data_IF_909980256689
#
_entry.id   IF_909980256689
#
_cell.length_a   1.000
_cell.length_b   1.000
_cell.length_c   1.000
_cell.angle_alpha   90.00
_cell.angle_beta   90.00
_cell.angle_gamma   90.00
#
_symmetry.space_group_name_H-M   'P 1'
#
loop_
_entity.id
_entity.type
_entity.pdbx_description
1 polymer ?
#
# COMPACT_ATOMS: atom_id res chain seq x y z
N UNK A 1 -8.14 -19.68 -17.10
CA UNK A 1 -7.75 -19.60 -15.98
C UNK A 1 -6.22 -19.28 -15.98
N UNK A 2 -5.82 -17.84 -15.56
CA UNK A 2 -4.57 -17.71 -15.60
C UNK A 2 -4.01 -18.74 -14.32
N UNK A 3 -2.74 -19.49 -14.70
CA UNK A 3 -2.34 -20.27 -13.57
C UNK A 3 -1.43 -19.37 -12.36
N UNK A 4 -2.10 -19.14 -11.85
CA UNK A 4 -1.45 -18.43 -10.50
C UNK A 4 -0.12 -18.85 -10.13
N UNK A 5 0.82 -18.43 -10.35
CA UNK A 5 2.16 -19.09 -10.45
C UNK A 5 2.96 -18.53 -9.09
N UNK A 6 2.96 -19.69 -8.01
CA UNK A 6 3.40 -19.53 -6.88
C UNK A 6 5.02 -18.30 -6.82
N UNK A 7 4.76 -17.55 -6.06
CA UNK A 7 6.02 -16.45 -5.60
C UNK A 7 7.29 -17.21 -5.12
N UNK A 8 8.74 -17.15 -5.58
CA UNK A 8 9.54 -17.24 -4.61
C UNK A 8 9.19 -16.83 -3.22
N UNK A 9 9.99 -16.91 -2.04
CA UNK A 9 10.21 -16.43 -0.75
C UNK A 9 10.14 -14.96 -0.77
N UNK A 10 11.35 -14.60 -1.26
CA UNK A 10 12.46 -13.00 -1.41
C UNK A 10 11.13 -12.39 -2.25
N UNK A 11 10.26 -12.74 -3.18
CA UNK A 11 9.32 -12.35 -4.30
C UNK A 11 8.42 -11.69 -3.39
N UNK A 12 7.49 -12.68 -3.13
CA UNK A 12 6.54 -12.49 -1.50
C UNK A 12 6.53 -11.53 -0.79
N UNK A 13 8.21 -11.57 -0.39
CA UNK A 13 8.60 -11.01 0.85
C UNK A 13 8.71 -9.03 0.26
N UNK A 14 9.45 -8.94 -0.45
CA UNK A 14 9.42 -7.67 -1.76
C UNK A 14 7.88 -7.29 -2.34
N UNK A 15 6.83 -8.32 -2.15
CA UNK A 15 5.58 -7.65 -2.48
C UNK A 15 4.63 -7.19 -1.66
N UNK A 16 4.78 -7.78 0.15
CA UNK A 16 4.76 -7.17 0.87
C UNK A 16 4.96 -6.20 1.42
N UNK A 17 6.32 -5.69 1.00
CA UNK A 17 6.91 -4.56 1.23
C UNK A 17 6.31 -3.67 0.31
N UNK A 18 5.97 -3.79 -0.97
CA UNK A 18 5.57 -2.90 -1.80
C UNK A 18 3.98 -2.08 -1.59
N UNK A 19 3.22 -3.51 -0.79
CA UNK A 19 2.16 -2.76 -0.32
C UNK A 19 1.75 -1.49 0.52
N UNK A 20 2.41 -2.44 1.55
CA UNK A 20 2.96 -1.09 3.03
C UNK A 20 3.29 0.02 2.36
N UNK A 21 4.01 0.08 1.42
CA UNK A 21 4.44 1.37 0.46
C UNK A 21 3.91 1.98 -0.41
N UNK A 22 2.75 1.26 -0.74
CA UNK A 22 1.32 1.87 -1.49
C UNK A 22 0.92 2.81 -0.81
N UNK A 23 0.61 2.16 0.57
CA UNK A 23 -0.48 2.56 1.55
C UNK A 23 -0.13 3.61 2.13
N UNK A 24 1.02 4.07 2.44
CA UNK A 24 1.79 4.97 3.24
C UNK A 24 2.07 6.10 2.24
N UNK A 25 2.53 5.92 0.80
CA UNK A 25 2.94 6.87 0.08
C UNK A 25 1.09 7.73 -0.57
N UNK A 26 -0.05 6.71 -0.79
CA UNK A 26 -1.27 7.22 -0.89
C UNK A 26 -1.74 8.16 -0.02
N UNK A 27 -1.30 7.91 1.22
CA UNK A 27 -1.64 8.64 2.41
C UNK A 27 -1.12 10.10 2.51
N UNK A 28 0.32 10.14 1.79
CA UNK A 28 1.25 11.10 2.29
C UNK A 28 0.54 12.39 0.97
N UNK A 29 0.51 11.21 -0.19
CA UNK A 29 -0.12 12.21 -1.77
C UNK A 29 -1.39 12.71 -1.38
N UNK A 30 -2.43 12.06 -0.64
CA UNK A 30 -3.52 12.76 0.07
C UNK A 30 -3.77 13.73 0.46
N UNK A 31 -2.44 14.23 1.32
CA UNK A 31 -2.40 15.28 2.26
C UNK A 31 -1.57 16.06 1.66
N UNK A 32 -0.56 16.10 0.66
CA UNK A 32 0.05 16.93 -0.46
C UNK A 32 -0.89 17.99 -0.78
N UNK A 33 0.22 19.69 -0.42
CA UNK A 33 -0.24 20.60 -1.31
C UNK A 33 -0.30 20.42 -3.24
N UNK A 34 0.74 19.43 -3.63
CA UNK A 34 0.46 19.25 -5.40
C UNK A 34 -0.55 18.68 -5.16
N UNK A 35 -1.22 17.60 -4.55
CA UNK A 35 -2.68 17.30 -4.91
C UNK A 35 -3.95 18.48 -4.96
N UNK A 36 -3.86 19.56 -3.59
CA UNK A 36 -4.24 20.33 -3.65
C UNK A 36 -4.57 21.48 -4.52
N UNK A 37 -3.32 21.96 -4.97
CA UNK A 37 -3.05 22.80 -5.94
C UNK A 37 -3.57 22.12 -6.91
N UNK A 38 -3.55 20.42 -7.32
CA UNK A 38 -3.84 19.77 -8.73
C UNK A 38 -5.79 20.17 -8.85
N UNK A 39 -6.35 19.62 -7.52
CA UNK A 39 -7.99 20.13 -7.47
C UNK A 39 -8.31 21.58 -7.60
N UNK A 40 -7.65 22.41 -7.41
CA UNK A 40 -8.11 24.35 -7.17
C UNK A 40 -7.73 24.48 -8.68
N UNK A 41 -6.37 23.97 -9.21
CA UNK A 41 -6.37 24.37 -11.14
C UNK A 41 -7.47 23.79 -11.66
N UNK A 42 -7.79 22.25 -10.98
CA UNK A 42 -8.46 21.64 -12.09
C UNK A 42 -10.36 22.01 -12.22
N UNK A 43 -10.75 22.82 -11.01
CA UNK A 43 -12.16 23.42 -11.06
C UNK A 43 -11.77 24.68 -11.42
N UNK A 44 -10.80 25.39 -11.91
CA UNK A 44 -10.80 26.52 -12.42
C UNK A 44 -10.37 26.50 -14.16
N UNK A 45 -9.79 25.31 -14.39
CA UNK A 45 -9.45 25.17 -16.12
C UNK A 45 -10.93 24.45 -16.50
N UNK A 46 -11.45 23.87 -15.63
CA UNK A 46 -12.32 23.04 -16.61
C UNK A 46 -14.23 23.65 -16.39
N UNK A 47 -13.27 24.77 -15.52
CA UNK A 47 -15.32 26.33 -15.51
C UNK A 47 -15.79 26.52 -16.94
N UNK A 48 -17.07 26.36 -16.79
CA UNK A 48 -16.82 27.20 -18.28
C UNK A 48 -16.68 28.62 -18.84
N UNK A 49 -16.42 29.33 -17.64
CA UNK A 49 -15.52 30.59 -17.64
C UNK A 49 -14.81 30.41 -18.24
N UNK A 50 -13.73 29.94 -17.81
CA UNK A 50 -12.07 29.78 -18.23
C UNK A 50 -12.16 28.92 -19.64
N UNK A 51 -12.95 28.24 -20.08
CA UNK A 51 -13.14 27.88 -21.26
C UNK A 51 -13.80 28.62 -22.56
N UNK A 52 -14.98 29.50 -21.94
CA UNK A 52 -15.39 30.55 -22.60
C UNK A 52 -14.43 31.83 -22.81
N UNK A 53 -14.08 32.26 -22.24
CA UNK A 53 -12.46 33.12 -22.25
C UNK A 53 -11.06 32.33 -23.00
N UNK A 54 -10.94 31.36 -22.81
CA UNK A 54 -9.88 30.61 -23.39
C UNK A 54 -10.24 30.42 -25.37
N UNK A 55 -11.85 30.16 -25.57
CA UNK A 55 -12.42 29.89 -26.78
C UNK A 55 -12.43 31.28 -27.45
N UNK A 56 -12.48 32.30 -26.68
CA UNK A 56 -13.10 33.67 -27.20
C UNK A 56 -11.49 34.14 -27.77
N UNK A 57 -10.61 34.22 -27.04
CA UNK A 57 -9.06 34.57 -26.75
C UNK A 57 -8.55 33.75 -28.54
N UNK A 58 -8.90 32.49 -28.37
CA UNK A 58 -8.11 32.06 -29.03
C UNK A 58 -8.57 32.12 -30.77
N UNK A 59 -10.15 32.06 -31.38
CA UNK A 59 -10.46 32.22 -32.13
C UNK A 59 -10.84 33.37 -32.80
N UNK A 60 -11.37 34.10 -32.02
CA UNK A 60 -11.86 35.79 -32.46
C UNK A 60 -10.78 36.48 -33.49
N UNK A 61 -11.24 36.79 -34.57
CA UNK A 61 -9.88 37.34 -35.31
C UNK A 61 -10.03 38.32 -34.84
N UNK A 62 -8.67 38.92 -35.72
CA UNK A 62 -8.90 40.70 -35.20
C UNK A 62 -9.95 41.24 -35.72
N UNK A 63 -10.18 41.37 -37.23
CA UNK A 63 -10.75 42.21 -37.79
C UNK A 63 -12.49 42.19 -37.08
N UNK A 64 -12.42 40.91 -36.21
CA UNK A 64 -14.13 41.15 -35.89
C UNK A 64 -14.12 41.58 -34.09
N UNK A 65 -13.13 42.60 -33.88
CA UNK A 65 -12.52 43.23 -32.78
C UNK A 65 -13.24 44.62 -32.81
N UNK A 66 -13.39 45.13 -31.43
CA UNK A 66 -13.77 46.83 -31.54
C UNK A 66 -12.25 47.42 -32.21
N UNK A 67 -11.31 46.82 -31.77
CA UNK A 67 -9.97 47.61 -32.17
C UNK A 67 -9.84 47.40 -33.92
N UNK A 68 -9.97 45.93 -34.22
CA UNK A 68 -10.18 45.77 -35.72
C UNK A 68 -10.86 46.84 -36.21
N UNK A 69 -12.18 46.81 -36.22
CA UNK A 69 -13.58 47.58 -37.15
C UNK A 69 -13.21 48.59 -36.96
N UNK A 70 -12.33 49.28 -35.92
CA UNK A 70 -11.97 51.37 -35.61
C UNK A 70 -10.73 51.52 -36.10
N UNK A 71 -9.71 50.10 -36.63
CA UNK A 71 -9.05 50.31 -37.25
C UNK A 71 -8.99 50.59 -38.79
N UNK A 72 -9.93 49.85 -39.08
CA UNK A 72 -10.35 49.51 -40.60
C UNK A 72 -11.05 50.61 -41.23
N UNK A 73 -11.93 51.25 -40.38
CA UNK A 73 -12.79 52.17 -40.76
C UNK A 73 -12.09 53.64 -40.50
N UNK A 74 -10.92 53.81 -39.59
CA UNK A 74 -10.03 54.81 -39.96
C UNK A 74 -9.32 54.68 -41.49
N UNK A 75 -8.58 53.97 -41.13
CA UNK A 75 -8.29 53.48 -42.82
C UNK A 75 -8.67 53.87 -44.05
N UNK A 76 -10.25 53.30 -44.18
CA UNK A 76 -11.44 53.89 -45.26
C UNK A 76 -11.31 54.84 -44.89
N UNK A 77 -11.64 56.15 -44.47
CA UNK A 77 -11.82 57.56 -43.90
C UNK A 77 -10.31 58.19 -44.38
N UNK A 78 -9.40 57.64 -43.67
CA UNK A 78 -7.89 58.33 -44.56
C UNK A 78 -7.59 58.26 -45.59
N UNK A 79 -8.68 57.80 -46.79
CA UNK A 79 -8.57 57.44 -48.80
C UNK A 79 -9.77 58.48 -48.98
N UNK A 80 -10.88 59.24 -47.78
CA UNK A 80 -11.68 59.50 -47.99
C UNK A 80 -11.42 60.92 -48.94
N UNK A 81 -12.54 61.58 -49.29
CA UNK A 81 -11.93 63.09 -50.10
C UNK A 81 -11.97 63.84 -49.64
N UNK A 82 -12.86 64.34 -49.10
CA UNK A 82 -13.30 65.65 -47.76
C UNK A 82 -12.14 65.31 -46.85
N UNK A 83 -11.55 64.30 -46.04
CA UNK A 83 -10.29 63.76 -45.53
C UNK A 83 -9.30 64.76 -45.80
N UNK A 84 -8.54 63.70 -47.17
CA UNK A 84 -7.65 64.01 -48.15
C UNK A 84 -7.59 66.03 -47.57
N UNK A 85 -8.59 66.64 -48.58
CA UNK A 85 -8.74 67.84 -48.89
C UNK A 85 -8.55 68.55 -47.52
N UNK A 86 -9.01 68.36 -46.39
CA UNK A 86 -8.75 68.62 -44.89
C UNK A 86 -7.82 68.80 -44.70
N UNK A 87 -6.90 67.59 -45.25
CA UNK A 87 -5.28 67.83 -44.22
C UNK A 87 -4.33 68.29 -45.21
N UNK A 88 -4.88 68.58 -46.79
CA UNK A 88 -4.11 69.41 -47.98
C UNK A 88 -4.18 70.61 -46.95
N UNK A 89 -5.09 71.20 -47.16
CA UNK A 89 -5.72 72.85 -47.05
C UNK A 89 -5.94 73.37 -45.62
N UNK A 90 -6.33 72.07 -44.90
CA UNK A 90 -6.11 72.77 -43.53
C UNK A 90 -7.20 74.25 -43.03
N UNK A 91 -8.40 73.66 -44.01
CA UNK A 91 -9.38 75.11 -43.50
C UNK A 91 -10.50 74.21 -42.68
N UNK A 92 -10.88 74.63 -41.70
CA UNK A 92 -11.64 74.64 -40.52
C UNK A 92 -12.94 74.61 -41.15
N UNK A 93 -13.73 74.71 -42.65
CA UNK A 93 -14.82 74.33 -42.94
C UNK A 93 -14.88 73.28 -43.62
N UNK A 94 -14.11 72.44 -43.54
CA UNK A 94 -13.64 70.83 -43.65
C UNK A 94 -14.13 70.02 -42.14
N UNK A 95 -13.57 70.62 -41.04
CA UNK A 95 -13.85 70.14 -39.81
C UNK A 95 -15.67 69.80 -39.67
N UNK A 96 -16.66 70.78 -40.15
CA UNK A 96 -17.78 70.41 -39.87
C UNK A 96 -18.57 69.21 -41.05
N UNK A 97 -17.59 68.61 -41.94
CA UNK A 97 -17.86 67.21 -42.81
C UNK A 97 -17.92 66.30 -41.53
N UNK A 98 -19.54 65.25 -42.15
CA UNK A 98 -19.66 64.58 -40.95
C UNK A 98 -17.85 63.43 -40.91
N UNK A 99 -17.53 63.11 -42.81
CA UNK A 99 -16.35 62.09 -42.16
C UNK A 99 -15.11 62.77 -41.84
N UNK A 100 -14.88 64.54 -41.82
CA UNK A 100 -14.06 64.60 -41.24
C UNK A 100 -13.75 64.79 -39.81
N UNK A 101 -14.84 64.93 -39.18
CA UNK A 101 -15.59 65.22 -37.78
C UNK A 101 -14.89 63.33 -36.99
N UNK A 102 -15.75 62.82 -37.60
CA UNK A 102 -15.14 61.22 -37.47
C UNK A 102 -13.99 60.67 -37.60
N UNK A 103 -13.18 60.65 -38.40
CA UNK A 103 -12.05 61.20 -38.79
C UNK A 103 -10.92 61.51 -37.66
N UNK A 104 -11.31 62.55 -37.36
CA UNK A 104 -10.73 62.92 -36.05
C UNK A 104 -10.86 62.90 -34.97
N UNK A 105 -11.93 62.06 -34.38
CA UNK A 105 -12.52 61.57 -33.23
C UNK A 105 -11.44 60.43 -32.86
N UNK A 106 -11.76 59.09 -34.67
CA UNK A 106 -10.99 58.22 -34.54
C UNK A 106 -9.43 58.43 -34.67
N UNK A 107 -8.66 59.31 -34.91
CA UNK A 107 -7.31 59.57 -34.90
C UNK A 107 -7.02 59.76 -33.10
N UNK A 108 -8.07 61.35 -32.81
CA UNK A 108 -7.66 61.14 -31.49
C UNK A 108 -7.60 59.46 -30.39
N UNK A 109 -8.71 58.79 -30.36
CA UNK A 109 -9.11 57.17 -29.72
C UNK A 109 -7.81 56.46 -29.94
N UNK A 110 -7.16 56.22 -31.26
CA UNK A 110 -6.68 55.62 -31.55
C UNK A 110 -5.08 55.53 -31.20
N UNK A 111 -4.71 57.25 -30.82
CA UNK A 111 -3.45 57.74 -30.27
C UNK A 111 -3.48 57.19 -28.69
N UNK A 112 -5.11 56.55 -27.67
CA UNK A 112 -5.08 56.59 -26.55
C UNK A 112 -4.03 55.38 -25.80
N UNK A 113 -3.28 55.37 -25.14
CA UNK A 113 -2.78 54.27 -24.59
C UNK A 113 -3.04 53.43 -24.03
N UNK A 114 -4.56 53.09 -23.77
CA UNK A 114 -5.58 52.04 -23.57
C UNK A 114 -6.16 51.13 -25.08
N UNK A 115 -6.04 52.57 -26.26
CA UNK A 115 -6.38 51.88 -27.17
C UNK A 115 -5.25 51.28 -27.72
N UNK A 116 -4.11 51.51 -27.52
CA UNK A 116 -3.02 51.04 -28.50
C UNK A 116 -2.63 49.54 -27.79
N UNK A 117 -2.58 49.71 -26.41
CA UNK A 117 -2.67 48.36 -25.48
C UNK A 117 -3.42 47.08 -25.87
N UNK A 118 -4.63 47.63 -26.18
CA UNK A 118 -5.87 46.36 -26.37
C UNK A 118 -5.40 46.02 -27.90
N UNK A 119 -4.90 47.12 -29.26
CA UNK A 119 -5.10 47.29 -30.48
C UNK A 119 -3.66 45.93 -30.06
N UNK A 120 -2.65 46.46 -29.97
CA UNK A 120 -1.26 45.40 -29.89
C UNK A 120 -2.00 43.61 -29.06
N UNK A 121 -2.77 43.72 -27.96
CA UNK A 121 -2.81 42.35 -27.65
C UNK A 121 -3.74 41.80 -28.63
N UNK A 122 -4.92 42.19 -29.31
CA UNK A 122 -5.36 41.70 -30.08
C UNK A 122 -4.89 40.95 -31.22
N UNK A 123 -4.10 42.49 -32.04
CA UNK A 123 -3.07 41.50 -33.19
C UNK A 123 -2.17 40.20 -33.24
N UNK A 124 -1.74 40.06 -31.29
CA UNK A 124 -1.11 39.16 -31.10
C UNK A 124 -1.71 37.34 -31.61
N UNK A 125 -1.49 36.75 -32.33
CA UNK A 125 -1.77 35.73 -32.52
C UNK A 125 -1.78 34.46 -31.26
N UNK A 126 -0.51 34.76 -30.43
CA UNK A 126 -0.18 34.32 -29.08
C UNK A 126 -0.81 34.63 -28.01
N UNK A 127 -1.98 35.49 -27.83
CA UNK A 127 -2.37 36.18 -27.22
C UNK A 127 -3.00 35.63 -26.13
N UNK A 128 -3.41 34.28 -25.80
CA UNK A 128 -4.00 33.74 -25.08
C UNK A 128 -2.73 33.21 -23.91
N UNK A 129 -1.59 33.23 -24.91
CA UNK A 129 -0.16 32.81 -24.08
C UNK A 129 0.88 33.75 -23.03
N UNK A 130 0.23 35.12 -23.39
CA UNK A 130 0.54 36.23 -22.69
C UNK A 130 -0.70 36.42 -21.32
N UNK A 131 -1.73 35.39 -21.42
CA UNK A 131 -2.75 36.13 -20.34
C UNK A 131 -2.16 35.01 -19.14
N UNK A 132 -2.59 35.07 -17.98
CA UNK A 132 -2.53 34.17 -16.62
C UNK A 132 -3.34 32.94 -16.80
N UNK A 133 -4.28 33.14 -17.14
CA UNK A 133 -4.99 31.90 -17.06
C UNK A 133 -4.62 30.73 -18.13
N UNK A 134 -3.54 30.96 -19.19
CA UNK A 134 -2.51 30.58 -19.88
C UNK A 134 -1.75 30.07 -19.22
N UNK A 135 -0.98 30.88 -17.69
CA UNK A 135 -0.13 30.20 -17.10
C UNK A 135 -0.40 28.87 -15.95
N UNK A 136 -1.74 29.34 -15.77
CA UNK A 136 -2.40 28.35 -14.69
C UNK A 136 -3.09 26.82 -15.40
N UNK A 137 -3.34 26.97 -16.89
CA UNK A 137 -3.60 25.71 -17.54
C UNK A 137 -2.37 25.00 -18.04
N UNK A 138 -1.26 25.95 -18.28
CA UNK A 138 0.29 25.32 -18.57
C UNK A 138 0.51 24.47 -16.98
N UNK A 139 0.53 25.16 -15.99
CA UNK A 139 0.89 24.45 -14.34
C UNK A 139 -0.24 23.07 -14.61
N UNK A 140 -1.40 23.21 -14.51
CA UNK A 140 -2.32 22.19 -14.23
C UNK A 140 -2.02 20.98 -15.11
N UNK A 141 -1.42 21.38 -16.51
CA UNK A 141 -1.43 20.16 -17.34
C UNK A 141 0.58 19.36 -17.30
N UNK A 142 1.04 20.22 -16.02
CA UNK A 142 2.28 19.55 -15.99
C UNK A 142 1.86 19.11 -14.75
N UNK A 143 0.73 19.16 -13.80
CA UNK A 143 0.05 18.70 -12.43
C UNK A 143 -0.23 17.06 -12.57
N UNK A 144 -1.04 17.24 -13.93
CA UNK A 144 -1.71 15.96 -14.95
C UNK A 144 -1.02 15.08 -15.10
N UNK A 145 0.48 15.13 -15.27
CA UNK A 145 1.46 14.07 -15.92
C UNK A 145 2.84 14.01 -14.16
N UNK A 146 2.45 14.78 -13.45
CA UNK A 146 3.08 14.53 -11.91
C UNK A 146 3.06 12.92 -11.28
N UNK A 147 4.39 12.62 -11.10
CA UNK A 147 4.21 11.14 -10.27
C UNK A 147 3.32 10.70 -9.50
N UNK A 148 3.05 11.69 -8.60
CA UNK A 148 2.44 11.52 -7.33
C UNK A 148 0.75 11.78 -7.61
N UNK A 149 0.45 12.26 -8.84
CA UNK A 149 -0.85 12.75 -9.05
C UNK A 149 -1.31 11.36 -9.82
N UNK A 150 -0.58 10.64 -10.45
CA UNK A 150 -0.72 9.65 -11.60
C UNK A 150 -0.46 8.82 -10.61
N UNK A 151 0.05 8.96 -9.84
CA UNK A 151 0.21 7.05 -8.94
C UNK A 151 -1.44 7.63 -8.20
N UNK A 152 -1.85 8.70 -7.37
CA UNK A 152 -2.96 8.77 -6.58
C UNK A 152 -4.24 8.34 -7.32
N UNK A 153 -4.29 8.66 -8.52
CA UNK A 153 -5.60 8.08 -9.23
C UNK A 153 -4.81 6.79 -10.08
N UNK A 154 -4.22 6.43 -9.58
CA UNK A 154 -3.98 4.69 -10.06
C UNK A 154 -4.59 3.88 -8.95
N UNK A 155 -4.74 3.98 -7.90
CA UNK A 155 -5.09 3.72 -6.65
C UNK A 155 -6.76 4.24 -5.97
N UNK A 156 -7.56 3.55 -5.88
CA UNK A 156 -8.91 3.77 -4.81
C UNK A 156 -8.63 3.86 -3.45
N UNK A 157 -9.52 4.31 -2.77
CA UNK A 157 -9.64 4.61 -1.62
C UNK A 157 -10.01 3.19 -0.77
N UNK A 158 -11.34 2.70 -1.43
CA UNK A 158 -11.37 1.60 -0.97
C UNK A 158 -9.87 0.27 -0.64
N UNK A 159 -9.37 -0.04 -2.47
CA UNK A 159 -7.86 -0.70 -2.24
C UNK A 159 -6.98 0.01 -0.90
N UNK A 160 -6.68 1.65 -1.20
CA UNK A 160 -6.45 1.69 0.63
C UNK A 160 -6.60 1.10 1.80
N UNK A 161 -7.89 1.24 2.34
CA UNK A 161 -8.65 0.92 3.25
C UNK A 161 -8.44 -0.58 3.56
N UNK A 162 -8.61 -1.33 2.35
CA UNK A 162 -8.47 -2.74 2.35
C UNK A 162 -7.22 -2.92 2.73
N UNK A 163 -5.72 -2.35 2.37
CA UNK A 163 -4.21 -2.78 2.68
C UNK A 163 -4.18 -2.21 4.18
N UNK A 164 -4.95 -1.18 4.83
CA UNK A 164 -4.66 -0.33 5.91
C UNK A 164 -5.49 -1.24 7.21
N UNK A 165 -6.68 -2.24 6.39
CA UNK A 165 -7.30 -3.10 7.43
C UNK A 165 -6.67 -3.77 8.25
N UNK A 166 -5.45 -4.48 7.70
CA UNK A 166 -4.72 -4.99 8.46
C UNK A 166 -3.88 -4.73 9.21
N UNK A 167 -4.17 -4.45 10.45
CA UNK A 167 -3.32 -3.76 11.70
C UNK A 167 -2.35 -5.00 12.26
N UNK A 168 -1.16 -4.68 12.43
CA UNK A 168 -0.12 -5.31 13.45
C UNK A 168 -0.59 -5.48 14.76
N UNK A 169 -1.10 -6.54 15.73
CA UNK A 169 -1.70 -6.53 16.90
C UNK A 169 -0.87 -7.21 17.64
N UNK A 170 0.29 -8.34 16.95
CA UNK A 170 1.12 -8.61 17.76
C UNK A 170 2.85 -8.67 16.61
N UNK A 171 4.00 -9.03 17.15
CA UNK A 171 4.64 -9.60 16.38
C UNK A 171 6.02 -9.82 16.76
N UNK A 172 6.78 -11.45 16.52
CA UNK A 172 7.86 -11.41 17.15
C UNK A 172 8.97 -11.21 15.58
N UNK A 173 10.21 -10.06 15.94
CA UNK A 173 10.55 -10.38 14.63
C UNK A 173 12.36 -10.38 14.71
N UNK A 174 12.17 -11.11 16.33
CA UNK A 174 14.12 -11.91 16.58
C UNK A 174 14.89 -10.77 16.16
N UNK A 175 14.69 -9.53 16.60
CA UNK A 175 15.93 -8.30 16.52
C UNK A 175 16.97 -8.37 17.91
N UNK A 176 16.38 -9.27 19.29
CA UNK A 176 17.33 -9.26 20.27
C UNK A 176 17.68 -10.85 20.35
N UNK A 177 19.02 -11.12 20.61
CA UNK A 177 18.89 -12.51 21.47
C UNK A 177 18.13 -13.65 22.18
N UNK A 178 16.97 -12.50 22.27
CA UNK A 178 16.08 -12.91 23.07
C UNK A 178 14.82 -12.91 22.75
N UNK A 179 13.81 -14.41 22.89
CA UNK A 179 12.41 -13.97 22.38
C UNK A 179 11.42 -12.93 23.78
N UNK A 180 10.91 -12.54 22.86
CA UNK A 180 9.62 -11.97 23.58
C UNK A 180 9.08 -12.16 25.03
N UNK A 181 9.17 -11.81 26.24
CA UNK A 181 8.56 -12.05 27.49
C UNK A 181 7.04 -13.16 27.40
N UNK A 182 6.41 -12.86 26.41
CA UNK A 182 5.47 -13.46 26.43
C UNK A 182 5.73 -15.26 25.96
N UNK A 183 6.70 -15.35 25.46
CA UNK A 183 6.99 -16.70 24.96
C UNK A 183 7.23 -17.78 25.98
N UNK A 184 7.19 -18.72 25.98
CA UNK A 184 7.19 -19.64 27.35
C UNK A 184 7.70 -21.92 27.04
N UNK A 185 8.40 -22.07 27.41
CA UNK A 185 9.26 -23.38 27.06
C UNK A 185 7.84 -24.23 27.85
N UNK A 186 7.23 -25.25 27.08
CA UNK A 186 6.56 -26.67 27.61
C UNK A 186 4.84 -26.51 26.58
N UNK A 187 4.04 -27.23 27.11
CA UNK A 187 2.85 -27.02 26.45
C UNK A 187 1.31 -26.08 27.11
N UNK A 188 1.01 -25.45 26.76
CA UNK A 188 -0.48 -24.75 26.96
C UNK A 188 -1.58 -25.66 27.89
N UNK A 189 -1.64 -25.83 28.89
CA UNK A 189 -2.35 -26.76 29.98
C UNK A 189 -3.07 -26.04 30.82
N UNK A 190 -4.43 -25.97 31.21
CA UNK A 190 -5.13 -25.68 32.00
C UNK A 190 -4.64 -25.92 33.41
N UNK A 191 -3.94 -27.73 33.84
CA UNK A 191 -4.44 -28.13 34.50
C UNK A 191 -2.89 -28.29 35.30
N UNK A 192 -2.66 -28.02 36.65
CA UNK A 192 -1.29 -28.22 37.64
C UNK A 192 -0.96 -29.46 37.77
N UNK A 193 -1.72 -30.90 36.57
CA UNK A 193 -1.30 -32.23 36.99
C UNK A 193 0.19 -32.12 36.11
N UNK A 194 -0.80 -31.45 34.69
CA UNK A 194 0.51 -31.45 33.59
C UNK A 194 1.84 -30.18 33.98
N UNK A 195 2.72 -30.98 34.23
CA UNK A 195 3.97 -30.17 33.70
C UNK A 195 3.87 -29.71 32.55
N UNK A 196 3.95 -28.74 32.14
CA UNK A 196 4.34 -28.03 31.05
C UNK A 196 5.18 -28.41 29.91
N UNK A 197 6.00 -29.07 30.50
CA UNK A 197 7.40 -29.54 30.06
C UNK A 197 7.79 -31.16 29.53
N UNK A 198 6.37 -31.88 29.72
CA UNK A 198 6.61 -33.19 29.90
C UNK A 198 6.49 -33.92 28.07
N UNK A 199 7.16 -35.02 27.74
CA UNK A 199 7.10 -35.50 26.44
C UNK A 199 5.62 -36.45 26.23
N UNK A 200 5.62 -36.90 25.18
CA UNK A 200 4.85 -37.78 24.77
C UNK A 200 5.40 -39.61 24.57
N UNK A 201 5.32 -40.89 25.04
CA UNK A 201 5.97 -41.68 24.86
C UNK A 201 5.40 -42.28 23.30
N UNK A 202 4.89 -41.72 22.39
CA UNK A 202 4.25 -41.77 20.93
C UNK A 202 5.81 -40.63 20.30
N UNK A 203 6.68 -40.47 21.11
CA UNK A 203 7.58 -39.34 20.03
C UNK A 203 8.61 -39.71 20.90
N UNK A 204 9.80 -39.36 19.71
CA UNK A 204 10.72 -40.28 19.91
C UNK A 204 12.27 -39.05 20.99
N UNK A 205 11.91 -37.79 20.93
CA UNK A 205 12.12 -36.84 21.78
C UNK A 205 11.54 -36.64 23.62
N UNK A 206 12.80 -36.06 24.20
CA UNK A 206 12.26 -35.53 25.24
C UNK A 206 12.72 -33.59 25.10
N UNK A 207 11.32 -32.89 25.37
CA UNK A 207 11.60 -31.82 25.93
C UNK A 207 12.00 -30.79 26.69
N UNK A 208 13.12 -30.13 26.61
CA UNK A 208 14.52 -29.37 27.11
C UNK A 208 14.29 -28.15 27.91
N UNK A 209 13.14 -27.66 27.90
CA UNK A 209 13.07 -26.09 28.13
C UNK A 209 13.73 -25.13 27.61
N UNK A 210 13.68 -25.11 26.79
CA UNK A 210 14.79 -24.52 25.80
C UNK A 210 16.39 -24.38 25.55
N UNK A 211 16.27 -25.65 26.34
CA UNK A 211 18.06 -26.03 25.41
C UNK A 211 18.15 -26.19 24.69
N UNK A 212 17.49 -27.00 23.80
CA UNK A 212 17.63 -26.79 22.30
C UNK A 212 17.10 -25.61 21.08
N UNK A 213 16.81 -24.68 21.75
CA UNK A 213 16.23 -22.94 21.66
C UNK A 213 17.53 -22.08 21.40
N UNK A 214 17.78 -21.58 20.32
CA UNK A 214 18.69 -20.60 20.46
C UNK A 214 18.07 -18.95 19.45
N UNK A 215 18.14 -17.72 19.74
CA UNK A 215 18.13 -16.44 19.06
C UNK A 215 19.36 -16.22 18.69
N UNK A 216 19.58 -16.23 17.51
CA UNK A 216 20.97 -15.63 16.86
C UNK A 216 20.94 -15.10 15.33
N UNK A 217 21.34 -13.96 15.09
CA UNK A 217 21.40 -13.87 13.46
C UNK A 217 19.90 -13.12 12.87
N UNK A 218 19.29 -12.90 14.25
CA UNK A 218 17.81 -11.97 13.79
C UNK A 218 16.97 -13.72 13.27
N UNK A 219 17.23 -15.06 14.04
CA UNK A 219 16.68 -15.83 13.59
C UNK A 219 16.26 -16.76 15.13
N UNK A 220 15.32 -17.36 14.71
CA UNK A 220 14.88 -18.15 16.30
C UNK A 220 14.65 -19.59 15.82
N UNK A 221 15.36 -20.50 16.32
CA UNK A 221 16.08 -22.04 15.66
C UNK A 221 15.30 -22.69 17.09
N UNK A 222 14.47 -23.81 16.74
CA UNK A 222 14.35 -25.04 17.51
C UNK A 222 15.41 -26.38 16.78
N UNK A 223 15.61 -26.83 17.69
CA UNK A 223 16.84 -27.92 17.37
C UNK A 223 16.36 -29.57 17.89
N UNK A 224 16.44 -30.24 16.97
CA UNK A 224 15.69 -31.85 17.16
C UNK A 224 17.44 -32.29 17.90
N UNK A 225 17.81 -32.86 18.11
CA UNK A 225 19.32 -33.48 18.22
C UNK A 225 19.47 -34.86 18.88
N UNK A 226 20.48 -35.47 18.98
CA UNK A 226 20.68 -36.96 18.97
C UNK A 226 21.19 -36.73 20.34
N UNK A 227 20.40 -36.93 21.65
CA UNK A 227 20.86 -36.96 22.91
C UNK A 227 19.82 -37.89 23.23
N UNK A 228 20.32 -39.00 24.06
CA UNK A 228 19.88 -39.60 25.09
C UNK A 228 19.62 -39.10 26.43
N UNK A 229 18.39 -39.36 26.71
CA UNK A 229 17.62 -39.03 27.92
C UNK A 229 16.69 -39.57 28.45
N UNK A 230 16.56 -39.29 29.91
CA UNK A 230 15.53 -39.61 30.56
C UNK A 230 14.36 -38.51 30.90
N UNK A 231 13.28 -38.46 30.95
CA UNK A 231 12.24 -37.78 30.84
C UNK A 231 10.94 -37.61 31.54
N UNK A 232 10.15 -37.27 32.09
CA UNK A 232 8.66 -37.16 32.12
C UNK A 232 7.85 -37.05 30.60
N UNK A 233 7.35 -38.19 30.87
CA UNK A 233 6.67 -38.65 29.27
C UNK A 233 5.23 -38.79 29.81
N UNK A 234 3.93 -38.98 28.73
CA UNK A 234 3.03 -38.76 29.06
C UNK A 234 2.97 -40.27 28.49
N UNK A 235 1.90 -41.35 29.01
CA UNK A 235 1.68 -42.42 28.68
C UNK A 235 0.00 -42.56 28.74
N UNK A 236 -0.71 -42.65 27.02
CA UNK A 236 -2.03 -43.06 27.08
C UNK A 236 -3.07 -43.54 28.46
N UNK A 237 -1.86 -44.84 28.92
CA UNK A 237 -3.55 -45.57 30.04
C UNK A 237 -2.55 -45.44 31.73
N UNK A 238 -0.69 -45.30 31.71
CA UNK A 238 -0.33 -45.09 32.79
C UNK A 238 0.07 -43.49 33.24
N UNK A 239 -0.47 -42.65 32.42
CA UNK A 239 -0.50 -41.19 33.09
C UNK A 239 1.09 -41.15 33.04
N UNK A 240 1.39 -40.16 34.03
CA UNK A 240 3.08 -38.99 33.77
C UNK A 240 3.71 -40.76 34.08
N UNK A 241 4.90 -41.01 33.29
CA UNK A 241 5.91 -41.54 33.47
C UNK A 241 7.09 -41.32 33.24
N UNK A 242 8.31 -41.79 33.84
CA UNK A 242 9.71 -41.59 33.15
C UNK A 242 10.25 -42.75 32.18
N UNK A 243 10.65 -41.89 30.81
CA UNK A 243 10.67 -42.68 29.71
C UNK A 243 12.08 -41.90 28.97
N UNK A 244 12.92 -43.35 28.46
CA UNK A 244 13.99 -42.61 27.88
C UNK A 244 13.77 -42.82 26.53
N UNK A 245 14.72 -41.57 25.82
CA UNK A 245 14.45 -40.72 24.62
C UNK A 245 16.11 -41.06 24.63
N UNK A 246 15.72 -40.77 23.02
CA UNK A 246 16.79 -41.17 22.18
C UNK A 246 17.33 -39.72 21.44
N UNK A 247 16.03 -38.54 21.42
CA UNK A 247 17.03 -37.20 20.84
C UNK A 247 15.84 -36.35 22.57
N UNK A 248 16.46 -34.96 21.73
CA UNK A 248 15.60 -33.87 22.50
C UNK A 248 15.52 -32.79 21.70
N UNK A 249 14.40 -32.03 21.96
CA UNK A 249 13.94 -30.75 21.40
C UNK A 249 13.45 -29.96 22.43
N UNK A 250 12.37 -29.03 21.29
CA UNK A 250 11.87 -28.36 22.54
C UNK A 250 10.14 -27.55 21.90
N UNK A 251 9.25 -27.21 22.62
CA UNK A 251 8.06 -26.75 22.74
C UNK A 251 7.76 -25.26 23.25
N UNK A 252 7.36 -24.69 22.49
CA UNK A 252 7.13 -23.36 22.90
C UNK A 252 5.68 -22.49 22.75
N UNK A 253 5.05 -22.52 24.13
CA UNK A 253 4.11 -21.33 23.84
C UNK A 253 3.83 -19.61 24.17
N UNK A 254 3.10 -19.33 23.21
CA UNK A 254 2.98 -17.39 24.01
C UNK A 254 2.13 -17.54 25.50
N UNK A 255 2.30 -17.25 26.72
CA UNK A 255 1.25 -16.91 28.23
C UNK A 255 0.31 -16.68 28.03
N UNK A 256 -0.16 -15.60 27.01
CA UNK A 256 -1.18 -14.83 26.32
C UNK A 256 -1.59 -14.87 25.47
N UNK A 257 -2.94 -14.92 25.39
CA UNK A 257 -3.89 -14.88 23.42
C UNK A 257 -2.88 -13.16 23.10
N UNK A 258 -2.71 -14.01 22.25
CA UNK A 258 -1.82 -12.67 20.96
C UNK A 258 -2.61 -12.70 19.59
N UNK A 259 -3.15 -13.88 19.45
CA UNK A 259 -4.10 -13.69 18.17
C UNK A 259 -5.77 -13.73 18.46
N UNK A 260 -6.21 -12.62 17.49
CA UNK A 260 -7.92 -12.20 17.45
C UNK A 260 -8.58 -13.24 17.29
N UNK A 261 -10.13 -13.16 16.97
CA UNK A 261 -11.46 -13.74 16.75
C UNK A 261 -10.93 -13.89 15.42
N UNK A 262 -10.98 -13.39 14.75
CA UNK A 262 -10.51 -13.40 13.53
C UNK A 262 -9.19 -12.16 13.17
N UNK A 263 -8.35 -12.96 12.25
CA UNK A 263 -6.80 -12.01 11.60
C UNK A 263 -6.41 -12.75 10.25
N UNK A 264 -5.14 -12.07 10.60
CA UNK A 264 -3.53 -13.02 9.75
C UNK A 264 -2.95 -13.46 10.36
N UNK A 265 -2.00 -14.57 10.54
CA UNK A 265 -1.12 -14.85 11.06
C UNK A 265 0.32 -15.49 10.06
N UNK A 266 1.22 -14.51 9.62
CA UNK A 266 2.37 -14.76 9.27
C UNK A 266 3.55 -15.51 9.49
N UNK A 267 4.59 -16.17 9.14
CA UNK A 267 5.81 -16.09 9.56
C UNK A 267 6.78 -17.00 8.45
N UNK A 268 7.87 -16.30 8.59
CA UNK A 268 8.65 -16.46 7.54
C UNK A 268 9.48 -17.96 8.49
N UNK A 269 9.95 -18.81 7.36
CA UNK A 269 10.21 -20.38 8.45
C UNK A 269 11.06 -20.75 7.53
N UNK A 270 12.17 -21.60 7.98
CA UNK A 270 13.12 -22.60 6.83
C UNK A 270 12.77 -24.00 8.06
N UNK A 271 13.15 -24.93 7.02
CA UNK A 271 13.28 -26.15 7.85
C UNK A 271 14.33 -27.25 7.55
N UNK A 272 14.97 -27.94 8.15
CA UNK A 272 15.98 -29.11 7.81
C UNK A 272 16.08 -29.77 8.50
N UNK A 273 16.03 -31.16 8.00
CA UNK A 273 16.43 -31.71 8.35
C UNK A 273 15.10 -32.82 8.22
N UNK A 274 15.11 -34.00 9.38
CA UNK A 274 13.73 -35.03 9.64
C UNK A 274 12.72 -34.79 10.49
N UNK A 275 12.49 -34.18 11.28
CA UNK A 275 12.12 -33.64 12.30
C UNK A 275 10.98 -33.04 11.84
N UNK A 276 9.29 -33.47 11.89
CA UNK A 276 8.53 -32.86 11.71
C UNK A 276 7.99 -31.36 12.84
N UNK A 277 7.55 -30.52 11.95
CA UNK A 277 7.38 -28.97 12.84
C UNK A 277 5.85 -28.99 12.94
N UNK A 278 5.29 -28.33 14.07
CA UNK A 278 4.37 -27.68 14.51
C UNK A 278 4.08 -26.62 14.52
N UNK A 279 3.54 -25.82 13.86
CA UNK A 279 3.56 -24.07 14.12
C UNK A 279 1.73 -24.06 14.04
N UNK A 280 0.90 -23.47 14.83
CA UNK A 280 -0.45 -23.03 15.52
C UNK A 280 -0.60 -22.27 16.10
N UNK A 281 -2.28 -22.04 15.69
CA UNK A 281 -2.67 -20.76 16.62
C UNK A 281 -3.13 -22.22 17.51
N UNK A 282 -3.64 -22.25 18.97
CA UNK A 282 -4.53 -22.88 19.77
C UNK A 282 -5.18 -22.14 20.87
N UNK A 283 -6.35 -22.86 21.14
CA UNK A 283 -7.16 -22.35 22.84
C UNK A 283 -6.59 -23.00 23.63
N UNK A 284 -6.63 -22.08 24.71
CA UNK A 284 -6.08 -22.67 26.18
C UNK A 284 -6.05 -23.93 26.93
N UNK A 285 -6.76 -24.33 25.86
CA UNK A 285 -7.15 -25.93 26.73
C UNK A 285 -6.40 -26.99 25.48
N UNK A 286 -5.75 -26.20 24.80
CA UNK A 286 -4.98 -27.16 23.09
C UNK A 286 -6.07 -28.45 22.99
N UNK A 287 -6.99 -28.41 22.93
CA UNK A 287 -8.31 -29.22 22.15
C UNK A 287 -8.36 -29.09 20.89
N UNK A 288 -8.13 -28.05 20.56
CA UNK A 288 -8.31 -27.72 19.00
C UNK A 288 -6.96 -26.77 18.23
N UNK A 289 -6.72 -26.83 17.27
CA UNK A 289 -5.71 -25.83 17.05
C UNK A 289 -6.02 -25.19 15.57
N UNK A 290 -5.66 -24.15 15.04
CA UNK A 290 -5.24 -23.92 13.94
C UNK A 290 -4.00 -23.63 13.27
N UNK A 291 -3.53 -24.61 12.32
CA UNK A 291 -2.37 -25.04 12.00
C UNK A 291 -1.81 -24.22 10.94
N UNK A 292 -0.68 -23.28 11.09
CA UNK A 292 0.17 -22.85 10.13
C UNK A 292 0.94 -23.74 8.85
N UNK A 293 1.39 -24.34 9.40
CA UNK A 293 1.74 -25.55 8.27
C UNK A 293 1.21 -26.62 8.07
N UNK A 294 0.70 -26.40 6.40
CA UNK A 294 -0.41 -27.52 5.87
C UNK A 294 0.45 -29.13 6.02
N UNK A 295 -0.41 -29.91 6.76
CA UNK A 295 0.68 -31.30 6.96
C UNK A 295 1.16 -31.99 5.45
N UNK A 296 0.65 -31.58 4.16
CA UNK A 296 0.60 -32.40 2.97
C UNK A 296 1.66 -31.61 1.91
N UNK A 297 1.76 -30.34 2.16
CA UNK A 297 2.37 -29.41 1.37
C UNK A 297 3.39 -28.02 1.85
N UNK A 298 4.26 -28.26 2.83
CA UNK A 298 5.38 -28.49 3.59
C UNK A 298 6.80 -27.78 2.16
N UNK A 299 6.63 -26.54 2.09
CA UNK A 299 8.14 -26.09 1.50
C UNK A 299 9.28 -25.78 2.46
N UNK A 300 10.32 -26.30 2.50
CA UNK A 300 11.49 -26.05 3.06
C UNK A 300 11.93 -24.07 3.21
N UNK A 301 11.65 -23.23 3.23
CA UNK A 301 11.78 -21.96 3.15
C UNK A 301 10.35 -21.44 2.43
N UNK A 302 9.65 -21.12 3.04
CA UNK A 302 8.54 -19.96 2.54
C UNK A 302 7.87 -19.00 4.22
N UNK A 303 7.34 -18.38 3.09
CA UNK A 303 6.13 -17.43 4.09
C UNK A 303 5.05 -17.77 4.44
N UNK A 304 4.63 -18.38 5.17
CA UNK A 304 3.23 -19.39 5.65
C UNK A 304 2.50 -18.43 5.94
N UNK A 305 1.41 -18.28 5.60
CA UNK A 305 -0.15 -17.15 5.94
C UNK A 305 -1.24 -17.97 6.07
N UNK A 306 -1.62 -18.27 7.44
CA UNK A 306 -3.21 -18.31 8.07
C UNK A 306 -4.10 -17.40 8.23
N UNK A 307 -5.17 -17.41 7.44
CA UNK A 307 -6.01 -16.31 7.22
C UNK A 307 -7.00 -17.45 7.86
N UNK A 308 -7.90 -16.58 9.07
CA UNK A 308 -9.06 -17.09 9.58
C UNK A 308 -10.13 -16.10 9.93
N UNK A 309 -11.52 -16.53 9.96
CA UNK A 309 -12.65 -15.97 10.48
C UNK A 309 -13.35 -17.00 11.06
N UNK A 310 -14.23 -15.95 11.72
CA UNK A 310 -15.74 -17.42 12.25
C UNK A 310 -16.15 -18.28 11.42
N UNK A 311 -16.27 -18.23 10.14
CA UNK A 311 -16.57 -19.08 8.95
C UNK A 311 -16.07 -20.89 8.72
N UNK A 312 -14.10 -19.95 8.33
CA UNK A 312 -13.30 -20.63 7.61
C UNK A 312 -11.87 -20.11 7.85
N UNK A 313 -10.92 -21.16 7.85
CA UNK A 313 -9.72 -20.80 7.85
C UNK A 313 -8.90 -21.57 6.21
N UNK A 314 -7.80 -20.50 5.83
CA UNK A 314 -7.25 -20.48 4.25
C UNK A 314 -5.91 -20.49 4.83
N UNK A 315 -5.02 -21.72 4.83
CA UNK A 315 -3.62 -21.56 4.71
C UNK A 315 -2.77 -21.03 3.09
N UNK A 316 -1.73 -20.52 3.07
CA UNK A 316 -0.97 -20.10 1.75
C UNK A 316 -0.21 -19.90 2.16
N UNK A 317 1.11 -20.45 0.99
CA UNK A 317 2.47 -20.59 1.13
C UNK A 317 2.71 -19.64 -0.37
N UNK A 318 3.49 -18.30 0.31
CA UNK A 318 4.05 -17.30 -0.60
C UNK A 318 3.22 -17.35 -1.16
N UNK A 319 1.93 -16.42 -0.59
CA UNK A 319 0.95 -16.39 -1.53
C UNK A 319 0.02 -17.31 -2.46
N UNK A 320 0.37 -18.19 -2.38
CA UNK A 320 -0.59 -19.40 -3.11
C UNK A 320 -1.35 -20.26 -2.22
N UNK A 321 -3.07 -20.44 -1.93
CA UNK A 321 -3.57 -20.64 -1.65
C UNK A 321 -3.41 -22.26 -1.60
N UNK A 322 -3.25 -23.15 -0.33
CA UNK A 322 -2.86 -24.54 -0.34
C UNK A 322 -4.03 -25.22 0.43
N UNK A 323 -4.71 -25.14 1.00
CA UNK A 323 -5.71 -25.64 1.78
C UNK A 323 -6.65 -24.41 2.46
N UNK A 324 -7.84 -24.75 2.18
CA UNK A 324 -9.29 -24.08 2.96
C UNK A 324 -10.40 -25.08 4.08
N UNK A 325 -10.60 -24.70 4.98
CA UNK A 325 -11.07 -25.66 6.12
C UNK A 325 -12.38 -24.56 6.71
N UNK A 326 -13.15 -25.57 7.18
CA UNK A 326 -13.84 -25.10 8.27
C UNK A 326 -13.33 -24.52 9.26
N UNK A 327 -13.44 -23.09 10.16
CA UNK A 327 -13.11 -23.16 11.55
C UNK A 327 -13.45 -23.73 12.68
N UNK A 328 -12.96 -24.88 13.03
CA UNK A 328 -12.91 -25.21 13.78
C UNK A 328 -12.69 -24.72 15.87
N UNK A 329 -12.27 -23.17 15.83
CA UNK A 329 -12.13 -22.90 16.43
C UNK A 329 -13.13 -20.98 16.59
N UNK A 330 -14.02 -20.93 16.42
CA UNK A 330 -15.10 -20.22 16.32
C UNK A 330 -15.08 -19.29 17.88
N UNK A 331 -14.38 -18.00 17.92
CA UNK A 331 -14.90 -16.90 18.61
C UNK A 331 -13.85 -16.84 20.09
N UNK A 332 -12.54 -17.57 20.00
CA UNK A 332 -12.22 -17.28 21.17
C UNK A 332 -10.74 -16.69 21.06
N UNK A 333 -10.32 -16.19 21.98
CA UNK A 333 -8.55 -16.03 21.71
C UNK A 333 -7.86 -17.06 21.83
N UNK A 334 -6.70 -16.52 21.17
CA UNK A 334 -5.65 -18.11 20.70
C UNK A 334 -4.29 -17.69 20.95
N UNK A 335 -3.92 -18.67 21.35
CA UNK A 335 -2.05 -18.63 21.87
C UNK A 335 -1.33 -19.49 20.59
N UNK A 336 -0.28 -18.90 20.41
CA UNK A 336 1.09 -19.35 19.44
C UNK A 336 1.23 -20.50 19.86
N UNK A 337 1.52 -21.86 19.77
CA UNK A 337 2.12 -22.98 19.84
C UNK A 337 3.02 -23.22 18.73
N UNK A 338 4.39 -23.70 18.59
CA UNK A 338 5.32 -24.12 17.76
C UNK A 338 6.20 -25.14 18.67
N UNK A 339 6.48 -26.01 18.48
CA UNK A 339 7.34 -26.69 18.69
C UNK A 339 8.15 -28.11 17.34
N UNK A 340 9.27 -28.65 17.74
CA UNK A 340 9.38 -30.01 16.68
C UNK A 340 9.52 -30.74 17.61
N UNK A 341 9.26 -32.13 16.65
CA UNK A 341 9.04 -33.56 16.98
C UNK A 341 9.72 -34.16 16.32
N UNK A 342 9.67 -35.66 16.54
CA UNK A 342 9.74 -37.12 15.58
C UNK A 342 9.06 -37.86 16.00
N UNK A 343 8.07 -38.22 15.26
CA UNK A 343 6.47 -39.37 15.46
C UNK A 343 7.50 -40.92 15.98
N UNK A 344 7.15 -41.74 16.43
CA UNK A 344 7.61 -43.02 16.64
C UNK A 344 7.70 -43.65 15.06
N UNK A 345 6.82 -43.57 14.64
CA UNK A 345 6.74 -44.51 13.33
C UNK A 345 7.50 -43.89 11.88
N UNK A 346 8.70 -43.03 12.22
CA UNK A 346 9.07 -42.21 11.51
C UNK A 346 10.49 -42.49 11.66
N UNK A 347 11.35 -42.59 10.51
CA UNK A 347 12.54 -42.55 10.29
C UNK A 347 13.52 -41.59 11.32
N UNK A 348 13.92 -41.80 12.41
CA UNK A 348 14.74 -41.01 13.10
C UNK A 348 15.90 -40.24 12.36
N UNK A 349 15.82 -39.26 13.28
CA UNK A 349 16.56 -38.14 13.03
C UNK A 349 17.21 -37.21 13.12
N UNK A 350 17.65 -36.30 13.34
CA UNK A 350 17.88 -34.73 13.67
C UNK A 350 17.51 -33.71 12.57
N UNK A 351 16.68 -32.44 13.15
CA UNK A 351 16.23 -31.90 12.19
C UNK A 351 16.46 -30.19 13.37
N UNK A 352 15.93 -29.27 12.28
CA UNK A 352 15.53 -27.45 12.62
C UNK A 352 15.19 -27.32 12.04
N UNK A 353 13.83 -26.20 13.03
CA UNK A 353 13.23 -25.01 12.49
C UNK A 353 13.62 -23.91 12.79
N UNK A 354 13.46 -22.67 11.82
CA UNK A 354 14.07 -21.52 11.57
C UNK A 354 13.31 -20.68 11.40
N UNK A 355 12.66 -19.56 12.28
CA UNK A 355 11.47 -18.31 12.24
C UNK A 355 12.60 -17.33 12.08
N UNK A 356 12.02 -16.41 11.00
CA UNK A 356 12.74 -15.41 10.61
C UNK A 356 11.97 -13.94 11.72
N UNK A 357 10.72 -14.38 11.67
CA UNK A 357 9.70 -13.68 12.08
C UNK A 357 8.50 -14.35 12.20
N UNK A 358 7.66 -13.94 12.91
CA UNK A 358 5.76 -14.04 12.77
C UNK A 358 5.43 -12.95 13.16
N UNK A 359 4.39 -12.75 12.47
CA UNK A 359 3.30 -11.25 12.64
C UNK A 359 2.01 -11.73 12.73
N UNK A 360 0.88 -11.38 13.52
CA UNK A 360 -0.40 -11.43 13.73
C UNK A 360 -0.80 -9.83 13.26
N UNK A 361 -2.19 -10.22 12.79
CA UNK A 361 -2.68 -9.02 12.39
C UNK A 361 -4.40 -9.18 12.24
N UNK A 362 -5.01 -8.09 12.92
CA UNK A 362 -6.46 -7.68 12.86
C UNK A 362 -6.85 -7.21 11.83
N UNK A 363 -8.36 -7.99 11.34
CA UNK A 363 -9.11 -7.29 10.16
C UNK A 363 -9.98 -6.41 11.01
#
# INVERSE_FOLDING_TARGET
MQTVKMLTTKQFEQWLQQQAQIAIRYRQVQKSDILAEYYTLKEVVESAEFQAKKQKLTTTRYADTQEGSTMALYRQLNWNTSVILYKLLKKEAYKEKAEVAQYLELAAQIQTPEFQQTNAFWKNPKRWFTTPESQQEKRYNELVKHADIVFFFQHTEKEIAELESYKTVWAEECETAQLSAVWQTGFLYPSKEFKANHSHVSEQQAYTQGRNTQVANRVWSIITKKEKTTAPAWHPTKGMIMHNFAYTSDVWHTTEAVAPKSGVLQAKVHFTGKAKHIFCLTMANAKKSLHLLPADKVVKEAIYTLVWNEKEVVNYVNNMEVSRTQNPLSGEALHLLVRSYLPENQKAGTGQLDIDWVRIYSN
#
